data_IF_997444122376
#
_entry.id   IF_997444122376
#
_cell.length_a   1.000
_cell.length_b   1.000
_cell.length_c   1.000
_cell.angle_alpha   90.00
_cell.angle_beta   90.00
_cell.angle_gamma   90.00
#
_symmetry.space_group_name_H-M   'P 1'
#
loop_
_entity.id
_entity.type
_entity.pdbx_description
1 polymer ?
#
# COMPACT_ATOMS: atom_id res chain seq x y z
N UNK A 1 5.69 16.89 -3.91
CA UNK A 1 4.22 15.49 -4.63
C UNK A 1 3.10 16.13 -4.14
N UNK A 2 3.00 16.23 -2.19
CA UNK A 2 1.66 16.24 -1.74
C UNK A 2 1.07 17.41 -2.42
N UNK A 3 1.32 18.22 -2.57
CA UNK A 3 1.00 19.79 -3.39
C UNK A 3 -0.28 19.10 -5.05
N UNK A 4 0.63 18.16 -5.80
CA UNK A 4 0.30 17.76 -7.22
C UNK A 4 -0.75 16.44 -6.84
N UNK A 5 -0.84 15.65 -5.23
CA UNK A 5 -1.75 15.33 -4.94
C UNK A 5 -3.21 15.98 -5.21
N UNK A 6 -3.05 16.56 -4.13
CA UNK A 6 -3.96 17.97 -3.60
C UNK A 6 -4.37 18.27 -4.78
N UNK A 7 -3.95 18.75 -5.76
CA UNK A 7 -4.81 19.49 -7.16
C UNK A 7 -4.77 18.46 -7.50
N UNK A 8 -4.54 17.55 -8.13
CA UNK A 8 -4.88 16.37 -8.58
C UNK A 8 -6.87 15.98 -8.56
N UNK A 9 -6.70 15.62 -7.29
CA UNK A 9 -7.90 15.17 -6.45
C UNK A 9 -8.87 16.13 -6.00
N UNK A 10 -8.51 17.50 -6.20
CA UNK A 10 -9.51 18.84 -6.68
C UNK A 10 -9.92 18.95 -7.95
N UNK A 11 -9.15 18.63 -8.75
CA UNK A 11 -9.33 19.17 -10.18
C UNK A 11 -9.47 18.34 -11.37
N UNK A 12 -9.00 17.25 -10.62
CA UNK A 12 -8.78 15.64 -11.71
C UNK A 12 -9.16 14.45 -11.59
N UNK A 13 -9.76 14.69 -9.99
CA UNK A 13 -10.27 13.35 -9.99
C UNK A 13 -11.21 12.65 -10.63
N UNK A 14 -11.69 13.12 -11.48
CA UNK A 14 -12.77 12.64 -12.53
C UNK A 14 -11.84 11.12 -13.14
N UNK A 15 -10.37 11.42 -13.87
CA UNK A 15 -9.67 10.83 -14.54
C UNK A 15 -9.17 9.40 -13.78
N UNK A 16 -8.94 9.80 -12.56
CA UNK A 16 -9.16 8.70 -11.55
C UNK A 16 -10.19 7.13 -11.71
N UNK A 17 -11.45 8.20 -11.28
CA UNK A 17 -12.64 7.69 -12.04
C UNK A 17 -12.72 6.48 -12.97
N UNK A 18 -12.75 7.49 -14.05
CA UNK A 18 -12.63 6.89 -15.52
C UNK A 18 -11.93 5.89 -15.31
N UNK A 19 -10.70 6.11 -15.10
CA UNK A 19 -9.93 4.90 -15.08
C UNK A 19 -9.72 3.44 -14.72
N UNK A 20 -10.25 3.84 -12.82
CA UNK A 20 -10.47 2.76 -11.89
C UNK A 20 -11.83 2.37 -12.38
N UNK A 21 -13.17 2.69 -11.76
CA UNK A 21 -13.98 2.23 -12.58
C UNK A 21 -14.68 1.56 -13.42
N UNK A 22 -15.89 1.11 -13.12
CA UNK A 22 -16.31 0.05 -14.12
C UNK A 22 -16.89 1.66 -15.77
N UNK A 23 -16.62 0.83 -16.50
CA UNK A 23 -16.36 -0.13 -17.61
C UNK A 23 -15.26 -0.45 -17.70
N UNK A 24 -14.21 0.72 -16.93
CA UNK A 24 -12.63 0.67 -17.72
C UNK A 24 -11.78 0.08 -16.73
N UNK A 25 -12.38 0.18 -15.50
CA UNK A 25 -11.90 -0.40 -14.51
C UNK A 25 -11.91 -1.71 -13.52
N UNK A 26 -11.66 -1.72 -12.83
CA UNK A 26 -12.82 -2.77 -11.12
C UNK A 26 -12.04 -3.00 -10.39
N UNK A 27 -12.79 -3.06 -9.49
CA UNK A 27 -12.47 -3.04 -7.88
C UNK A 27 -11.09 -3.03 -7.38
N UNK A 28 -10.58 -3.68 -8.14
CA UNK A 28 -9.04 -4.07 -7.76
C UNK A 28 -8.04 -3.33 -8.75
N UNK A 29 -8.50 -2.55 -9.69
CA UNK A 29 -7.67 -1.46 -10.34
C UNK A 29 -6.76 -0.89 -9.35
N UNK A 30 -5.20 -0.54 -9.39
CA UNK A 30 -4.28 0.18 -9.21
C UNK A 30 -3.49 0.99 -9.90
N UNK A 31 -3.06 2.30 -10.32
CA UNK A 31 -2.63 3.30 -11.17
C UNK A 31 -1.52 3.54 -10.83
N UNK A 32 -0.50 4.21 -11.44
CA UNK A 32 0.41 4.98 -11.30
C UNK A 32 0.44 6.32 -12.19
N UNK A 33 0.46 8.02 -12.03
CA UNK A 33 0.64 8.72 -12.82
C UNK A 33 2.20 9.39 -12.67
N UNK A 34 2.89 9.01 -13.83
CA UNK A 34 4.37 9.64 -13.96
C UNK A 34 4.76 11.06 -14.34
N UNK A 35 5.38 11.71 -13.76
CA UNK A 35 5.69 13.15 -13.46
C UNK A 35 7.13 13.54 -13.71
N UNK A 36 7.47 14.24 -14.27
CA UNK A 36 9.15 15.11 -14.07
C UNK A 36 9.06 15.21 -12.63
N UNK A 37 10.54 14.95 -12.32
CA UNK A 37 11.08 15.44 -10.28
C UNK A 37 10.80 16.61 -10.30
N UNK A 38 10.25 16.91 -9.17
CA UNK A 38 10.58 18.43 -8.21
C UNK A 38 11.69 18.53 -8.42
N UNK A 39 12.75 17.80 -7.82
CA UNK A 39 13.86 17.98 -7.32
C UNK A 39 14.75 17.57 -8.59
N UNK A 40 15.20 18.18 -8.95
CA UNK A 40 16.43 17.73 -10.45
C UNK A 40 17.13 16.38 -9.99
N UNK A 41 17.65 16.02 -9.18
CA UNK A 41 18.61 15.43 -8.58
C UNK A 41 18.00 13.40 -8.21
N UNK A 42 16.22 14.09 -8.49
CA UNK A 42 15.57 12.59 -8.47
C UNK A 42 15.29 12.25 -9.62
N UNK A 43 14.53 11.17 -10.08
CA UNK A 43 14.43 10.95 -11.55
C UNK A 43 13.42 10.85 -11.84
N UNK A 44 12.22 10.49 -10.88
CA UNK A 44 10.94 10.68 -11.46
C UNK A 44 10.27 10.94 -9.74
N UNK A 45 8.96 11.79 -10.73
CA UNK A 45 7.73 11.80 -9.44
C UNK A 45 6.49 10.52 -9.92
N UNK A 46 5.98 10.68 -8.89
CA UNK A 46 4.83 9.35 -9.20
C UNK A 46 3.87 9.68 -7.97
N UNK A 47 2.31 10.00 -8.71
CA UNK A 47 1.12 9.43 -8.15
C UNK A 47 -0.10 8.54 -8.33
N UNK A 48 -0.07 7.97 -6.99
CA UNK A 48 -0.59 6.80 -7.17
C UNK A 48 -2.46 6.70 -6.83
N UNK A 49 -2.99 6.22 -8.36
CA UNK A 49 -4.50 6.18 -8.26
C UNK A 49 -5.20 4.55 -7.56
N UNK A 50 -6.23 4.97 -7.39
CA UNK A 50 -6.72 3.36 -6.81
C UNK A 50 -8.71 4.18 -6.77
N UNK A 51 -9.43 2.45 -6.87
CA UNK A 51 -10.73 2.92 -6.40
C UNK A 51 -10.84 3.74 -5.30
N UNK A 52 -10.23 3.80 -4.43
CA UNK A 52 -10.35 4.57 -3.25
C UNK A 52 -9.59 5.58 -3.01
N UNK A 53 -9.30 6.26 -4.22
CA UNK A 53 -8.86 7.56 -4.08
C UNK A 53 -7.29 7.32 -4.67
N UNK A 54 -6.21 8.85 -4.62
CA UNK A 54 -5.17 8.93 -4.67
C UNK A 54 -4.87 8.86 -2.94
N UNK A 55 -3.22 7.36 -3.07
CA UNK A 55 -2.74 7.26 -2.58
C UNK A 55 -1.54 8.27 -1.86
N UNK A 56 -1.08 8.24 -0.61
CA UNK A 56 0.00 8.84 -0.46
C UNK A 56 1.71 8.01 -1.13
N UNK A 57 1.23 7.01 -0.94
CA UNK A 57 2.31 6.09 -1.34
C UNK A 57 1.49 4.40 -1.65
N UNK A 58 1.99 3.87 -2.52
CA UNK A 58 2.00 2.09 -2.55
C UNK A 58 2.74 1.46 -3.66
N UNK A 59 3.23 0.48 -2.32
CA UNK A 59 4.23 0.12 -2.52
C UNK A 59 4.26 -1.32 -3.66
N UNK A 60 3.21 -2.04 -4.27
CA UNK A 60 3.00 -3.30 -5.21
C UNK A 60 2.82 -1.57 -6.87
N UNK A 61 2.32 -0.44 -6.42
CA UNK A 61 2.11 0.23 -7.37
C UNK A 61 3.67 0.79 -7.90
N UNK A 62 4.59 0.56 -6.56
CA UNK A 62 6.02 1.15 -6.92
C UNK A 62 6.68 0.32 -7.64
N UNK A 63 6.08 -0.83 -7.17
CA UNK A 63 7.09 -2.30 -8.05
C UNK A 63 6.76 -2.00 -9.50
N UNK A 64 5.14 -2.29 -10.00
CA UNK A 64 5.01 -2.36 -11.05
C UNK A 64 5.55 -1.42 -12.25
N UNK A 65 5.30 0.54 -11.25
CA UNK A 65 5.78 1.02 -12.14
C UNK A 65 6.85 1.46 -12.55
N UNK A 66 7.86 0.91 -11.63
CA UNK A 66 9.60 0.68 -11.91
C UNK A 66 9.90 -0.24 -13.04
N UNK A 67 9.52 -1.19 -12.54
CA UNK A 67 9.16 -2.62 -13.78
C UNK A 67 8.81 -1.87 -15.09
N UNK A 68 8.03 -1.03 -15.19
CA UNK A 68 7.31 -0.56 -16.34
C UNK A 68 8.23 0.71 -17.22
N UNK A 69 8.52 1.44 -16.47
CA UNK A 69 9.26 2.39 -16.51
C UNK A 69 10.77 2.21 -16.82
N UNK A 70 11.13 0.85 -16.71
CA UNK A 70 12.81 0.84 -16.98
C UNK A 70 12.43 -0.02 -18.36
N UNK A 71 11.20 -1.02 -18.22
CA UNK A 71 11.54 -2.00 -19.13
C UNK A 71 11.21 -1.97 -20.90
N UNK A 72 10.21 -0.12 -20.67
CA UNK A 72 9.46 0.74 -21.53
C UNK A 72 10.29 2.43 -21.60
N UNK A 73 11.43 2.75 -21.69
CA UNK A 73 12.35 3.21 -21.31
C UNK A 73 11.83 4.83 -21.17
N UNK A 74 10.48 5.21 -20.05
CA UNK A 74 9.91 6.13 -19.79
C UNK A 74 11.04 6.40 -18.41
N UNK A 75 11.63 6.31 -18.25
CA UNK A 75 12.47 6.98 -17.16
C UNK A 75 14.03 6.54 -17.63
N UNK A 76 15.15 7.75 -17.30
CA UNK A 76 16.54 7.60 -17.78
C UNK A 76 17.40 7.44 -16.20
N UNK A 77 17.29 6.33 -15.81
CA UNK A 77 18.07 6.61 -14.50
C UNK A 77 19.38 7.27 -14.21
N UNK A 78 19.42 7.88 -13.17
CA UNK A 78 21.47 8.52 -13.18
C UNK A 78 21.78 7.77 -12.69
N UNK A 79 21.92 6.97 -12.02
CA UNK A 79 22.13 5.41 -11.82
C UNK A 79 22.18 4.67 -12.57
N UNK A 80 22.33 3.82 -12.92
CA UNK A 80 21.98 2.12 -13.60
C UNK A 80 21.55 1.19 -11.90
N UNK A 81 20.81 0.70 -12.53
CA UNK A 81 20.07 -0.20 -11.38
C UNK A 81 19.27 0.47 -9.66
N UNK A 82 19.48 1.99 -10.06
CA UNK A 82 18.37 2.82 -9.08
C UNK A 82 18.22 3.63 -9.38
N UNK A 83 16.89 4.01 -8.53
CA UNK A 83 15.83 5.42 -8.96
C UNK A 83 15.45 5.91 -7.63
N UNK A 84 16.03 7.10 -7.40
CA UNK A 84 15.15 8.12 -6.95
C UNK A 84 13.64 8.99 -6.99
N UNK A 85 12.76 8.21 -6.39
CA UNK A 85 11.31 8.31 -6.82
C UNK A 85 10.64 9.01 -5.88
N UNK A 86 9.90 10.41 -6.60
CA UNK A 86 9.16 11.65 -5.42
C UNK A 86 7.97 10.45 -5.29
N UNK A 87 7.42 10.71 -3.88
CA UNK A 87 6.51 10.14 -3.36
C UNK A 87 5.43 11.06 -2.84
N UNK A 88 3.95 11.38 -2.98
CA UNK A 88 3.13 12.12 -1.67
C UNK A 88 3.82 12.10 -0.35
N UNK A 89 3.68 10.88 -0.42
CA UNK A 89 4.64 10.40 1.43
C UNK A 89 6.12 10.36 1.81
N UNK A 90 6.85 11.08 0.40
CA UNK A 90 8.02 11.15 0.83
C UNK A 90 9.02 10.80 -0.66
N UNK A 91 10.51 11.10 -0.02
CA UNK A 91 11.32 10.27 -1.33
C UNK A 91 11.87 8.96 -1.35
N UNK A 92 11.80 7.77 -2.25
CA UNK A 92 11.52 6.48 -1.59
C UNK A 92 12.76 6.30 -2.52
N UNK A 93 14.10 5.53 -1.94
CA UNK A 93 14.93 4.45 -2.52
C UNK A 93 14.70 3.50 -3.28
N UNK A 94 14.84 3.29 -4.91
CA UNK A 94 14.57 1.88 -4.98
C UNK A 94 16.29 1.73 -5.66
N UNK A 95 16.38 0.06 -5.78
CA UNK A 95 17.37 -0.43 -6.25
C UNK A 95 16.00 -1.78 -6.72
N UNK A 96 16.81 -2.06 -8.44
CA UNK A 96 16.46 -2.99 -9.42
C UNK A 96 17.24 -3.83 -9.74
N UNK A 97 16.76 -4.83 -10.59
CA UNK A 97 18.04 -5.90 -10.82
C UNK A 97 17.15 -6.15 -12.23
N UNK A 98 17.70 -5.65 -13.19
CA UNK A 98 17.56 -5.62 -14.57
C UNK A 98 18.61 -7.29 -15.48
N UNK A 99 18.20 -7.62 -15.78
CA UNK A 99 18.61 -8.93 -16.93
C UNK A 99 17.91 -8.27 -18.55
N UNK A 100 18.84 -7.83 -19.41
CA UNK A 100 18.25 -7.51 -20.71
C UNK A 100 17.75 -6.60 -20.91
N UNK A 101 16.58 -7.13 -21.30
CA UNK A 101 15.28 -6.26 -21.41
C UNK A 101 14.29 -6.47 -20.39
N UNK A 102 14.48 -7.64 -19.52
CA UNK A 102 13.49 -7.57 -18.06
C UNK A 102 13.61 -7.45 -16.68
N UNK A 103 13.27 -6.35 -16.01
CA UNK A 103 13.39 -6.19 -14.66
C UNK A 103 12.93 -7.35 -13.49
N UNK A 104 13.88 -7.90 -13.03
CA UNK A 104 13.54 -9.34 -11.98
C UNK A 104 12.86 -8.92 -10.76
N UNK A 105 13.79 -7.97 -10.04
CA UNK A 105 13.10 -7.72 -8.91
C UNK A 105 12.92 -6.00 -8.47
N UNK A 106 12.28 -5.67 -8.04
CA UNK A 106 12.44 -3.95 -7.32
C UNK A 106 12.29 -4.36 -5.81
N UNK A 107 13.30 -3.20 -5.46
CA UNK A 107 13.73 -3.08 -3.62
C UNK A 107 13.48 -1.76 -3.64
N UNK A 108 12.26 -1.37 -3.03
CA UNK A 108 12.17 -0.28 -2.32
C UNK A 108 12.57 0.24 -1.25
N UNK A 109 13.33 1.50 -0.80
CA UNK A 109 13.14 1.52 0.77
C UNK A 109 12.56 2.59 0.88
N UNK A 110 11.31 2.41 1.93
CA UNK A 110 10.38 3.10 2.02
C UNK A 110 9.96 3.90 2.87
N UNK A 111 9.28 4.88 3.58
CA UNK A 111 9.17 6.11 4.14
C UNK A 111 9.35 5.46 5.72
N UNK A 112 9.40 6.44 6.17
CA UNK A 112 9.44 5.97 8.10
C UNK A 112 8.24 5.47 8.55
N UNK A 113 8.75 4.15 9.02
CA UNK A 113 7.48 3.58 9.72
C UNK A 113 6.85 3.36 10.90
N UNK A 114 6.15 3.10 11.31
CA UNK A 114 5.89 3.24 13.09
C UNK A 114 4.53 3.06 13.75
N UNK A 115 4.32 2.05 14.89
CA UNK A 115 3.40 1.76 15.38
C UNK A 115 2.56 3.66 16.54
N UNK A 116 1.38 3.33 15.38
CA UNK A 116 0.71 4.68 15.84
C UNK A 116 0.18 4.60 17.03
N UNK A 117 -0.73 3.41 17.09
CA UNK A 117 -1.50 3.10 18.19
C UNK A 117 -1.34 1.67 18.65
N UNK A 118 -1.98 1.18 19.75
CA UNK A 118 -2.01 -0.38 20.13
C UNK A 118 -3.54 -0.60 20.75
N UNK A 119 -3.97 -1.95 20.50
CA UNK A 119 -5.28 -2.23 21.18
C UNK A 119 -6.21 -1.45 21.44
N UNK A 120 -6.99 -0.80 19.98
CA UNK A 120 -7.67 -0.09 20.03
C UNK A 120 -9.13 -1.42 19.89
N UNK A 121 -10.02 -0.53 20.27
CA UNK A 121 -11.17 -1.75 19.97
C UNK A 121 -12.52 -0.89 19.79
N UNK A 122 -13.01 -1.90 18.56
CA UNK A 122 -14.11 -1.50 17.77
C UNK A 122 -15.19 -2.90 18.15
N UNK A 123 -16.03 -2.41 18.36
CA UNK A 123 -17.72 -3.17 18.89
C UNK A 123 -18.00 -4.07 16.69
N UNK A 124 -17.66 -4.94 16.71
CA UNK A 124 -17.82 -4.89 15.02
C UNK A 124 -19.12 -5.91 14.89
N UNK A 125 -20.28 -5.43 14.11
CA UNK A 125 -21.38 -6.35 14.16
C UNK A 125 -21.13 -8.12 13.88
N UNK A 126 -21.96 -9.27 14.66
CA UNK A 126 -21.90 -10.37 13.89
C UNK A 126 -20.18 -10.65 14.60
N UNK A 127 -18.98 -9.97 14.80
CA UNK A 127 -17.94 -10.10 15.17
C UNK A 127 -17.26 -9.94 16.39
N UNK A 128 -18.35 -9.18 17.29
CA UNK A 128 -17.93 -8.72 18.45
C UNK A 128 -16.97 -7.82 18.12
N UNK A 129 -16.52 -7.24 19.84
CA UNK A 129 -15.31 -6.65 20.37
C UNK A 129 -13.97 -7.30 19.40
N UNK A 130 -13.44 -6.31 18.43
CA UNK A 130 -12.54 -6.41 17.73
C UNK A 130 -11.15 -5.51 18.58
N UNK A 131 -10.04 -5.84 18.68
CA UNK A 131 -9.02 -5.66 19.08
C UNK A 131 -7.72 -4.86 17.96
N UNK A 132 -7.57 -4.14 17.73
CA UNK A 132 -6.90 -3.41 16.38
C UNK A 132 -5.93 -2.47 16.76
N UNK A 133 -4.57 -3.23 16.03
CA UNK A 133 -3.12 -1.97 16.13
C UNK A 133 -3.51 -0.96 14.93
N UNK A 134 -2.95 0.38 15.29
CA UNK A 134 -2.88 1.26 14.30
C UNK A 134 -1.50 1.50 14.14
N UNK A 135 -0.78 1.14 12.55
CA UNK A 135 0.61 1.24 12.45
C UNK A 135 0.31 2.16 11.10
N UNK A 136 1.45 3.07 11.11
CA UNK A 136 2.06 3.57 9.37
C UNK A 136 3.12 3.10 9.04
N UNK A 137 2.95 2.65 7.76
CA UNK A 137 3.72 2.50 6.20
C UNK A 137 3.96 2.92 5.22
N UNK A 138 3.72 4.02 5.32
CA UNK A 138 2.98 5.44 3.89
C UNK A 138 1.46 5.63 3.76
N UNK A 139 0.98 4.46 4.55
CA UNK A 139 -0.84 4.74 5.11
C UNK A 139 -0.89 4.56 6.35
N UNK A 140 -2.27 4.68 6.52
CA UNK A 140 -2.60 3.99 8.36
C UNK A 140 -3.09 2.61 7.67
N UNK A 141 -2.72 1.66 8.48
CA UNK A 141 -3.37 0.75 8.64
C UNK A 141 -4.07 -0.28 9.89
N UNK A 142 -4.93 -0.22 9.49
CA UNK A 142 -5.60 -0.93 11.29
C UNK A 142 -5.24 -2.59 11.10
N UNK A 143 -4.23 -3.45 11.86
CA UNK A 143 -3.93 -4.22 12.21
C UNK A 143 -4.54 -5.17 12.81
N UNK A 144 -5.09 -6.30 12.40
CA UNK A 144 -6.09 -7.06 13.38
C UNK A 144 -5.27 -8.29 13.41
N UNK A 145 -4.44 -8.89 14.54
CA UNK A 145 -4.09 -10.20 14.95
C UNK A 145 -5.06 -11.16 15.27
N UNK A 146 -4.75 -12.66 14.91
CA UNK A 146 -5.73 -13.57 15.67
C UNK A 146 -5.91 -13.52 17.18
N UNK A 147 -7.11 -13.10 17.33
CA UNK A 147 -7.94 -13.21 19.04
C UNK A 147 -8.88 -14.28 18.45
N UNK A 148 -9.59 -13.99 19.99
CA UNK A 148 -10.72 -14.77 20.36
C UNK A 148 -11.79 -14.79 19.72
N UNK A 149 -12.24 -13.99 18.80
CA UNK A 149 -13.60 -13.76 17.83
C UNK A 149 -12.74 -13.61 16.38
N UNK A 150 -11.78 -13.93 16.17
CA UNK A 150 -11.00 -13.84 14.50
C UNK A 150 -9.53 -14.84 15.09
N UNK A 151 -9.79 -15.71 14.47
CA UNK A 151 -9.07 -17.05 14.90
C UNK A 151 -7.70 -17.15 13.70
N UNK A 152 -7.94 -16.51 12.41
CA UNK A 152 -7.04 -16.38 11.18
C UNK A 152 -7.79 -16.50 9.94
N UNK A 153 -7.01 -15.53 8.94
CA UNK A 153 -7.40 -15.52 7.67
C UNK A 153 -8.05 -16.40 7.05
N UNK A 154 -7.67 -17.83 7.02
CA UNK A 154 -7.88 -18.92 6.68
C UNK A 154 -9.83 -19.32 6.73
N UNK A 155 -9.93 -19.02 7.71
CA UNK A 155 -11.24 -19.79 8.34
C UNK A 155 -12.45 -18.85 8.25
N UNK A 156 -11.95 -17.50 7.05
CA UNK A 156 -12.82 -16.44 6.79
C UNK A 156 -12.84 -16.45 5.11
N UNK A 157 -14.14 -16.56 4.09
CA UNK A 157 -14.23 -16.16 3.14
C UNK A 157 -13.60 -14.33 3.00
N UNK A 158 -13.05 -14.63 0.97
CA UNK A 158 -12.61 -13.31 0.82
C UNK A 158 -13.82 -12.00 1.16
N UNK A 159 -14.98 -12.55 0.96
CA UNK A 159 -16.23 -11.56 1.07
C UNK A 159 -16.54 -11.34 2.58
N UNK A 160 -16.31 -12.11 3.44
CA UNK A 160 -16.21 -11.54 4.65
C UNK A 160 -14.95 -10.75 5.18
N UNK A 161 -14.12 -11.21 4.92
CA UNK A 161 -12.66 -10.03 5.46
C UNK A 161 -13.33 -9.02 4.58
N UNK A 162 -13.60 -8.56 3.06
CA UNK A 162 -14.14 -7.56 3.09
C UNK A 162 -15.48 -6.95 3.40
N UNK A 163 -16.20 -7.43 4.11
CA UNK A 163 -17.18 -6.61 5.04
C UNK A 163 -16.77 -6.48 6.54
N UNK A 164 -16.82 -7.46 6.90
CA UNK A 164 -16.12 -6.61 8.47
C UNK A 164 -15.14 -5.75 8.40
N UNK A 165 -13.76 -5.64 7.16
CA UNK A 165 -12.83 -4.89 7.28
C UNK A 165 -13.20 -3.44 7.08
N UNK A 166 -14.77 -3.49 5.93
CA UNK A 166 -15.45 -1.88 6.14
C UNK A 166 -15.81 -1.20 7.25
N UNK A 167 -16.60 -2.41 8.01
CA UNK A 167 -17.78 -1.71 8.78
C UNK A 167 -16.02 -1.44 10.39
N UNK A 168 -15.31 -2.16 10.40
CA UNK A 168 -14.06 -1.87 11.35
C UNK A 168 -13.45 -0.33 10.93
N UNK A 169 -13.08 -0.77 9.64
CA UNK A 169 -12.53 0.54 8.95
C UNK A 169 -13.45 2.10 9.46
N UNK A 170 -14.36 1.92 9.01
CA UNK A 170 -15.87 2.78 9.40
C UNK A 170 -15.33 3.11 10.88
N UNK A 171 -15.72 1.91 11.67
CA UNK A 171 -15.91 2.23 13.22
C UNK A 171 -14.73 2.89 13.70
N UNK A 172 -13.64 2.79 13.25
CA UNK A 172 -11.86 2.97 13.88
C UNK A 172 -12.12 4.44 13.43
N UNK A 173 -12.16 5.47 12.05
CA UNK A 173 -12.37 6.68 11.37
C UNK A 173 -13.25 7.27 12.41
N UNK A 174 -14.54 6.57 12.57
CA UNK A 174 -15.81 7.47 13.88
C UNK A 174 -14.65 7.56 15.10
N UNK A 175 -14.47 6.79 15.79
CA UNK A 175 -13.66 7.05 17.15
C UNK A 175 -13.12 7.38 17.36
N UNK A 176 -11.29 7.67 15.94
CA UNK A 176 -10.50 7.97 16.21
C UNK A 176 -9.66 8.98 15.55
N UNK A 177 -9.03 9.86 15.35
CA UNK A 177 -8.50 10.09 14.67
C UNK A 177 -7.43 10.18 14.46
N UNK A 178 -6.75 9.33 13.11
CA UNK A 178 -5.36 9.73 12.61
C UNK A 178 -4.95 10.21 11.62
N UNK A 179 -3.79 10.80 12.30
CA UNK A 179 -2.81 11.93 11.75
C UNK A 179 -1.43 11.88 11.89
N UNK A 180 -1.16 12.19 11.01
CA UNK A 180 0.41 11.51 10.41
C UNK A 180 1.42 12.83 11.59
N UNK A 181 2.32 12.53 12.22
CA UNK A 181 3.11 13.47 12.83
C UNK A 181 3.77 14.97 12.90
N UNK A 182 4.00 13.67 11.34
CA UNK A 182 5.33 15.02 10.59
C UNK A 182 4.29 16.15 9.28
N UNK A 183 3.16 15.01 8.85
CA UNK A 183 2.33 16.17 7.90
C UNK A 183 0.84 15.32 8.09
N UNK A 184 0.29 16.83 8.97
CA UNK A 184 -1.45 17.06 8.68
C UNK A 184 -2.11 16.59 6.96
N UNK A 185 -1.54 16.82 6.26
CA UNK A 185 -2.01 15.91 5.08
C UNK A 185 -2.35 14.49 4.87
N UNK A 186 -1.24 13.35 5.71
CA UNK A 186 -1.33 12.38 5.64
C UNK A 186 -2.08 12.02 6.61
N UNK A 187 -3.67 11.87 6.51
CA UNK A 187 -4.97 11.49 7.82
C UNK A 187 -5.94 10.49 7.56
N UNK A 188 -6.72 9.56 8.91
CA UNK A 188 -7.39 9.08 8.16
C UNK A 188 -6.71 7.16 8.25
N UNK A 189 -7.75 6.55 8.61
CA UNK A 189 -7.23 5.03 8.65
C UNK A 189 -7.58 4.50 6.96
N UNK A 190 -7.21 3.89 6.64
CA UNK A 190 -7.26 3.91 4.62
C UNK A 190 -7.20 2.50 4.22
N UNK A 191 -6.64 1.58 5.49
CA UNK A 191 -6.76 -0.22 5.38
C UNK A 191 -6.71 -0.90 6.49
N UNK A 192 -7.83 -1.80 6.23
CA UNK A 192 -7.42 -3.01 7.26
C UNK A 192 -6.79 -3.95 6.95
N UNK A 193 -5.86 -4.54 7.58
CA UNK A 193 -4.96 -6.01 7.39
C UNK A 193 -5.46 -7.02 8.46
N UNK A 194 -5.92 -7.89 7.79
CA UNK A 194 -5.98 -8.95 8.72
C UNK A 194 -5.02 -10.09 8.58
N UNK A 195 -4.45 -10.38 9.96
CA UNK A 195 -3.31 -11.43 9.58
C UNK A 195 -3.60 -12.54 9.99
N UNK A 196 -2.64 -13.57 9.72
CA UNK A 196 -2.75 -15.27 9.80
C UNK A 196 -1.69 -15.70 9.82
N UNK A 197 -1.68 -17.11 9.74
CA UNK A 197 -0.27 -17.98 9.91
C UNK A 197 -0.26 -18.36 8.63
N UNK A 198 1.29 -18.23 8.17
CA UNK A 198 1.76 -18.70 6.86
C UNK A 198 1.37 -19.89 6.81
N UNK A 199 1.32 -19.89 5.41
CA UNK A 199 0.99 -21.32 4.41
C UNK A 199 2.46 -21.51 4.06
N UNK A 200 3.13 -20.69 2.86
CA UNK A 200 4.32 -21.14 2.88
C UNK A 200 5.28 -21.21 3.36
N UNK A 201 6.55 -22.21 3.33
CA UNK A 201 7.72 -22.60 3.89
C UNK A 201 8.79 -21.21 3.84
N UNK A 202 8.96 -20.85 4.87
CA UNK A 202 10.32 -19.55 5.27
C UNK A 202 9.19 -18.02 5.37
N UNK A 203 7.95 -18.28 4.97
CA UNK A 203 7.15 -17.22 5.39
C UNK A 203 7.05 -16.55 6.84
N UNK A 204 7.07 -15.39 7.22
CA UNK A 204 7.20 -14.80 8.58
C UNK A 204 5.79 -14.96 9.03
N UNK A 205 4.95 -13.85 8.06
CA UNK A 205 3.69 -14.17 8.62
C UNK A 205 2.60 -14.18 7.09
N UNK A 206 1.53 -14.02 7.51
CA UNK A 206 0.30 -13.94 6.19
C UNK A 206 -0.54 -12.70 6.44
N UNK A 207 -1.24 -12.06 5.34
CA UNK A 207 -2.16 -11.08 5.87
C UNK A 207 -3.50 -11.01 4.10
N UNK A 208 -4.03 -10.48 4.91
CA UNK A 208 -5.35 -10.23 3.58
C UNK A 208 -5.27 -8.56 3.88
N UNK A 209 -5.29 -7.75 2.72
CA UNK A 209 -5.62 -6.52 3.10
C UNK A 209 -6.53 -5.79 2.22
N UNK A 210 -7.66 -5.37 2.95
CA UNK A 210 -8.71 -4.12 2.34
C UNK A 210 -8.06 -3.23 1.86
N UNK A 211 -8.24 -2.89 0.55
CA UNK A 211 -8.06 -2.02 -0.62
C UNK A 211 -9.66 -1.59 -1.01
N UNK A 212 -9.65 -0.37 -0.98
CA UNK A 212 -10.86 0.49 -1.19
C UNK A 212 -11.61 -0.18 -0.42
N UNK A 213 -13.03 -0.53 -1.03
CA UNK A 213 -14.44 -0.47 -0.27
C UNK A 213 -14.29 -2.44 -0.83
N UNK A 214 -14.34 -3.01 -1.90
CA UNK A 214 -14.60 -4.29 -2.31
C UNK A 214 -13.71 -5.42 -2.83
N UNK A 215 -12.36 -4.75 -2.06
CA UNK A 215 -11.58 -6.01 -2.53
C UNK A 215 -10.20 -6.52 -1.34
N UNK A 216 -9.66 -6.94 -1.69
CA UNK A 216 -7.86 -7.72 -0.68
C UNK A 216 -7.19 -7.23 -1.82
N UNK A 217 -5.95 -7.21 -1.50
CA UNK A 217 -4.98 -6.73 -2.05
C UNK A 217 -4.71 -8.56 -2.82
N UNK A 218 -3.85 -8.43 -4.00
CA UNK A 218 -3.61 -9.51 -4.42
C UNK A 218 -1.66 -9.74 -3.92
N UNK A 219 -1.60 -8.42 -3.62
CA UNK A 219 -0.08 -8.55 -3.28
C UNK A 219 0.16 -8.74 -1.56
N UNK A 220 1.47 -8.91 -1.19
CA UNK A 220 1.25 -8.83 0.50
C UNK A 220 1.33 -7.38 0.91
N UNK A 221 1.15 -6.63 0.22
CA UNK A 221 0.65 -5.19 0.21
C UNK A 221 2.30 -4.17 0.66
N UNK A 222 2.59 -3.69 0.14
CA UNK A 222 4.29 -2.97 0.59
C UNK A 222 4.40 -1.84 1.77
N UNK A 223 3.04 -1.54 1.21
CA UNK A 223 2.68 -0.64 2.90
C UNK A 223 1.89 -1.15 3.73
N UNK A 224 1.58 -1.47 3.78
CA UNK A 224 1.15 -2.78 4.85
C UNK A 224 1.82 -3.76 5.37
N UNK A 225 3.05 -4.61 4.71
CA UNK A 225 4.43 -5.07 5.06
C UNK A 225 5.14 -4.21 5.75
N UNK A 226 5.37 -2.67 5.78
CA UNK A 226 6.09 -1.73 5.95
C UNK A 226 5.43 -1.83 7.50
N UNK A 227 3.97 -1.42 7.65
CA UNK A 227 3.46 -1.09 8.74
C UNK A 227 3.49 -2.49 10.19
N UNK A 228 3.39 -3.41 9.08
CA UNK A 228 3.44 -4.73 9.94
C UNK A 228 4.70 -5.01 10.49
N UNK A 229 5.81 -4.68 9.74
CA UNK A 229 7.08 -5.06 10.05
C UNK A 229 7.44 -3.99 11.42
N UNK A 230 6.80 -2.49 10.90
CA UNK A 230 7.01 -1.51 12.25
C UNK A 230 6.04 -1.58 13.61
N UNK A 231 4.81 -2.14 13.92
CA UNK A 231 4.19 -3.14 15.06
C UNK A 231 4.95 -4.20 15.46
N UNK A 232 5.46 -4.86 14.55
CA UNK A 232 6.67 -6.16 14.79
C UNK A 232 7.60 -5.48 15.67
N UNK A 233 8.09 -4.89 14.82
CA UNK A 233 9.58 -3.95 16.18
C UNK A 233 9.43 -3.28 16.90
N UNK A 234 8.21 -2.53 17.47
CA UNK A 234 7.74 -1.99 18.20
C UNK A 234 7.46 -3.15 19.35
N UNK A 235 6.76 -3.81 19.44
CA UNK A 235 6.55 -5.25 20.08
C UNK A 235 7.62 -6.14 20.02
N UNK A 236 8.96 -5.33 20.04
CA UNK A 236 9.93 -6.83 20.03
C UNK A 236 9.95 -7.49 19.12
N UNK A 237 9.19 -8.50 18.50
CA UNK A 237 9.15 -9.17 17.66
C UNK A 237 10.07 -9.49 16.27
N UNK A 238 10.52 -8.41 15.67
CA UNK A 238 11.20 -8.10 14.74
C UNK A 238 12.69 -7.52 14.89
N UNK A 239 13.72 -7.74 14.43
CA UNK A 239 14.80 -7.13 15.02
C UNK A 239 15.47 -6.42 13.19
N UNK A 240 16.23 -5.76 13.30
CA UNK A 240 17.02 -5.09 12.45
C UNK A 240 18.21 -6.54 12.23
N UNK A 241 18.02 -6.59 11.09
CA UNK A 241 19.50 -7.29 10.39
C UNK A 241 18.33 -8.72 9.82
N UNK A 242 16.91 -8.98 10.52
CA UNK A 242 15.92 -10.41 10.07
C UNK A 242 15.59 -9.88 8.55
N UNK A 243 15.51 -10.67 7.85
CA UNK A 243 14.09 -10.84 7.31
C UNK A 243 12.61 -11.16 7.09
N UNK A 244 11.86 -10.63 6.43
CA UNK A 244 10.49 -10.61 6.93
C UNK A 244 9.59 -10.57 5.78
N UNK A 245 9.67 -12.39 5.54
CA UNK A 245 9.31 -12.64 4.19
C UNK A 245 7.70 -12.65 5.14
N UNK A 246 6.78 -11.72 4.31
CA UNK A 246 5.20 -11.35 3.98
C UNK A 246 5.01 -12.08 3.06
N UNK A 247 3.47 -12.90 3.33
CA UNK A 247 2.66 -14.00 2.61
C UNK A 247 1.27 -13.21 2.42
N UNK A 248 0.83 -12.95 1.00
CA UNK A 248 -0.57 -12.16 0.49
C UNK A 248 -1.36 -13.54 0.89
N UNK A 249 -2.80 -13.21 0.39
CA UNK A 249 -3.92 -14.25 0.70
C UNK A 249 -3.78 -14.74 -0.17
N UNK A 250 -3.00 -14.71 -1.62
CA UNK A 250 -2.82 -15.97 -2.59
C UNK A 250 -1.81 -15.84 -2.59
N UNK A 251 -1.07 -16.22 -1.68
CA UNK A 251 0.43 -16.88 -1.78
C UNK A 251 1.36 -16.24 -2.16
N UNK A 252 1.48 -15.24 -2.64
CA UNK A 252 2.68 -13.94 -3.36
C UNK A 252 3.48 -13.61 -2.18
N UNK A 253 4.41 -13.81 -2.27
CA UNK A 253 5.74 -13.37 -1.20
C UNK A 253 6.36 -11.49 -1.60
N UNK A 254 6.32 -11.02 -0.63
CA UNK A 254 7.52 -9.87 -0.57
C UNK A 254 8.46 -10.39 0.48
N UNK A 255 10.00 -9.94 0.37
CA UNK A 255 10.86 -9.72 1.46
C UNK A 255 11.12 -7.91 1.79
N UNK A 256 11.01 -8.06 3.06
CA UNK A 256 11.12 -7.14 4.05
C UNK A 256 12.34 -6.90 4.91
N UNK A 257 13.10 -5.96 4.99
CA UNK A 257 13.87 -5.60 5.89
C UNK A 257 14.16 -4.45 6.36
N UNK A 258 14.57 -4.63 7.89
CA UNK A 258 14.91 -3.13 8.42
C UNK A 258 16.24 -2.53 8.12
N UNK A 259 16.14 -1.21 7.12
CA UNK A 259 17.71 -0.72 6.97
C UNK A 259 17.52 -0.02 7.85
N UNK A 260 16.97 0.89 8.29
CA UNK A 260 17.62 1.46 9.69
C UNK A 260 16.66 1.65 10.78
N UNK A 261 16.84 1.72 12.27
CA UNK A 261 16.33 2.36 12.81
C UNK A 261 16.10 3.65 13.48
N UNK A 262 14.79 4.20 13.56
CA UNK A 262 14.56 6.13 13.82
C UNK A 262 13.37 5.81 15.03
N UNK A 263 13.00 7.22 14.91
CA UNK A 263 12.31 8.03 16.05
C UNK A 263 10.93 8.55 15.56
N UNK A 264 10.20 8.46 15.49
CA UNK A 264 8.75 9.33 14.87
C UNK A 264 8.02 9.70 15.86
N UNK A 265 8.21 11.06 16.56
CA UNK A 265 7.24 11.61 17.32
C UNK A 265 7.41 10.50 18.84
N UNK A 266 8.51 10.66 19.26
CA UNK A 266 9.28 9.83 20.09
C UNK A 266 8.89 8.15 20.51
N UNK A 267 8.33 7.99 19.14
CA UNK A 267 8.06 6.79 19.10
C UNK A 267 9.18 6.00 18.30
N UNK A 268 9.23 4.58 18.57
CA UNK A 268 10.01 3.57 17.90
C UNK A 268 9.83 3.62 16.24
N UNK A 269 10.53 3.76 15.50
CA UNK A 269 10.57 3.75 14.32
C UNK A 269 11.66 2.84 13.29
N UNK A 270 11.22 2.54 12.10
CA UNK A 270 12.02 2.08 11.18
C UNK A 270 11.72 2.71 9.95
N UNK A 271 12.95 2.41 8.85
CA UNK A 271 13.30 2.74 7.78
C UNK A 271 13.27 1.31 6.68
N UNK A 272 11.75 0.33 6.59
CA UNK A 272 12.06 -0.43 6.00
C UNK A 272 12.13 -0.59 4.62
N UNK A 273 13.00 -1.50 3.92
CA UNK A 273 12.48 -1.90 2.33
C UNK A 273 11.90 -2.91 1.96
N UNK A 274 11.20 -3.20 0.58
CA UNK A 274 10.07 -4.09 0.26
C UNK A 274 10.82 -4.30 -0.50
N UNK A 275 11.16 -6.26 -0.90
CA UNK A 275 11.49 -6.51 -2.54
C UNK A 275 10.30 -7.23 -3.17
N UNK A 276 10.16 -6.74 -4.52
CA UNK A 276 9.19 -8.07 -4.72
C UNK A 276 9.39 -7.83 -6.71
N UNK A 277 8.32 -7.83 -7.26
CA UNK A 277 8.40 -8.22 -8.59
C UNK A 277 7.31 -8.11 -9.76
N UNK A 278 7.61 -7.36 -10.91
CA UNK A 278 6.13 -7.08 -11.72
C UNK A 278 6.19 -7.72 -12.80
N UNK A 279 5.07 -7.94 -13.84
CA UNK A 279 5.24 -8.39 -15.13
C UNK A 279 4.45 -7.66 -15.78
N UNK A 280 4.61 -7.13 -17.33
CA UNK A 280 4.00 -6.34 -17.88
C UNK A 280 3.07 -7.40 -18.78
N UNK A 281 1.82 -7.65 -18.85
CA UNK A 281 0.63 -7.86 -19.05
C UNK A 281 0.01 -7.56 -20.60
N UNK A 282 0.19 -5.91 -20.94
CA UNK A 282 -0.73 -5.76 -22.24
C UNK A 282 -0.17 -4.46 -22.04
N UNK A 283 -0.83 -3.50 -23.29
CA UNK A 283 -0.93 -2.08 -23.02
C UNK A 283 -2.43 -2.07 -23.44
N UNK A 284 -3.23 -1.10 -23.22
CA UNK A 284 -4.63 -0.69 -23.33
C UNK A 284 -4.46 0.89 -23.96
N UNK A 285 -5.38 0.93 -24.79
CA UNK A 285 -5.84 2.45 -25.33
C UNK A 285 -7.32 2.46 -24.89
N UNK A 286 -7.63 3.46 -23.93
CA UNK A 286 -8.92 3.94 -23.01
C UNK A 286 -9.44 4.97 -23.59
N UNK A 287 -10.58 5.12 -23.79
CA UNK A 287 -11.39 6.26 -24.21
C UNK A 287 -12.15 7.04 -22.89
N UNK A 288 -12.13 8.24 -22.55
CA UNK A 288 -13.22 8.98 -21.99
C UNK A 288 -13.81 9.91 -22.81
N UNK A 289 -15.01 9.65 -23.17
CA UNK A 289 -16.23 9.94 -23.68
C UNK A 289 -16.95 11.18 -23.29
N UNK A 290 -16.80 12.25 -23.28
CA UNK A 290 -17.46 12.94 -22.28
C UNK A 290 -19.40 12.65 -22.77
N UNK A 291 -19.43 12.43 -23.81
CA UNK A 291 -20.57 12.56 -24.19
C UNK A 291 -21.53 10.65 -23.79
N UNK A 292 -20.59 9.62 -23.18
CA UNK A 292 -20.63 8.78 -22.24
C UNK A 292 -21.53 8.74 -20.98
N UNK A 293 -22.89 8.72 -20.40
CA UNK A 293 -23.36 8.90 -19.76
C UNK A 293 -22.55 8.07 -18.33
N UNK A 294 -21.47 7.08 -18.73
CA UNK A 294 -20.71 5.99 -18.02
C UNK A 294 -18.81 7.02 -17.70
N UNK A 295 -18.93 8.17 -18.09
CA UNK A 295 -17.77 8.53 -18.62
C UNK A 295 -16.92 8.70 -17.28
N UNK A 296 -17.50 9.14 -16.30
CA UNK A 296 -16.61 9.19 -14.81
C UNK A 296 -16.92 7.79 -14.07
N UNK A 297 -17.45 6.68 -14.73
CA UNK A 297 -17.41 5.51 -14.02
C UNK A 297 -18.17 5.42 -12.90
N UNK A 298 -18.21 3.66 -12.46
CA UNK A 298 -19.70 3.30 -11.50
C UNK A 298 -18.80 2.73 -11.00
N UNK A 299 -19.38 2.10 -9.69
CA UNK A 299 -18.94 1.10 -8.57
C UNK A 299 -19.91 0.72 -8.09
N UNK A 300 -20.62 -0.92 -8.03
CA UNK A 300 -21.61 -1.83 -7.80
C UNK A 300 -21.33 -2.10 -6.58
N UNK A 301 -21.83 -1.52 -5.72
CA UNK A 301 -21.35 -1.58 -4.15
C UNK A 301 -22.83 -2.28 -3.14
#
# INVERSE_FOLDING_TARGET
MMERRLHFIREYDWIRKGLMFEPRGHDMMSGSMLYPPFDPQNDIGVLYIETSGCLPMCGHGTIGTVTIAIEEGLVQPKIPGKLRLETPAGLVHIDYVQEGPKVKSVKLTNVKSFLYAEGLTVDCPDLGIISVDVAYGGNFYGIIDPQANFDDISSYSASQLIHYGKIIRQLLNEKYAFVHPEDANIHGLTHIQWTGNPTLPNSSGRNAVLVGDNALDRSPCGTGTSARMAQWYAKGKLKKGTEFIHESYIGSQFTGKIEAETIVDGKPAIVPSIEGWARITGYNTIFLDDEDPYFGGFQVI
#
